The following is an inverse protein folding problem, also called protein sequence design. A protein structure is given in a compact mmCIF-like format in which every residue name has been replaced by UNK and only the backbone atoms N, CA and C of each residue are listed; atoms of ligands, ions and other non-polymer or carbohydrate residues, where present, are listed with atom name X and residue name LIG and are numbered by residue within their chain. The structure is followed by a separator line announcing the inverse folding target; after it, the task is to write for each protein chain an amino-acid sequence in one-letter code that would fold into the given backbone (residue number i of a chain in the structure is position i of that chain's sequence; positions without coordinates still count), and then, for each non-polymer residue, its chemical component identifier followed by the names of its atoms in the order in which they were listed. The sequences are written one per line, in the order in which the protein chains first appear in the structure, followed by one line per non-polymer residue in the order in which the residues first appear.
data_IF_306279760255
#
_entry.id   IF_306279760255
#
_cell.length_a   1.000
_cell.length_b   1.000
_cell.length_c   1.000
_cell.angle_alpha   90.00
_cell.angle_beta   90.00
_cell.angle_gamma   90.00
#
_symmetry.space_group_name_H-M   'P 1'
#
loop_
_entity.id
_entity.type
_entity.pdbx_description
1 polymer ?
#
# COMPACT_ATOMS: atom_id res chain seq x y z
N UNK A 1 -17.20 -9.76 -10.18
CA UNK A 1 -17.94 -9.43 -8.80
C UNK A 1 -17.10 -9.28 -7.40
N UNK A 2 -16.98 -8.30 -6.81
CA UNK A 2 -16.18 -8.38 -5.94
C UNK A 2 -16.39 -9.20 -4.41
N UNK A 3 -15.15 -9.54 -3.69
CA UNK A 3 -15.30 -9.95 -2.56
C UNK A 3 -16.16 -9.77 -1.42
N UNK A 4 -16.77 -8.51 -1.54
CA UNK A 4 -17.79 -7.58 -0.96
C UNK A 4 -19.11 -8.48 -1.25
N UNK A 5 -19.71 -8.61 -2.40
CA UNK A 5 -20.96 -8.93 -2.39
C UNK A 5 -21.25 -9.84 -1.67
N UNK A 6 -22.10 -9.92 -0.96
CA UNK A 6 -23.10 -10.33 0.30
C UNK A 6 -23.79 -11.29 -0.29
N UNK A 7 -24.64 -11.26 -1.24
CA UNK A 7 -25.28 -12.63 -1.65
C UNK A 7 -24.61 -13.99 -2.11
N UNK A 8 -23.45 -13.22 -2.86
CA UNK A 8 -22.51 -14.77 -3.05
C UNK A 8 -21.38 -15.40 -1.70
N UNK A 9 -21.65 -14.56 -0.47
CA UNK A 9 -21.64 -15.32 1.33
C UNK A 9 -22.62 -15.60 1.44
N UNK A 10 -24.07 -15.49 1.34
CA UNK A 10 -24.62 -15.82 1.49
C UNK A 10 -24.98 -17.36 0.91
N UNK A 11 -24.34 -17.52 -0.52
CA UNK A 11 -25.11 -18.52 -1.14
C UNK A 11 -23.72 -19.46 -0.65
N UNK A 12 -22.75 -19.27 -0.92
CA UNK A 12 -21.60 -20.21 0.11
C UNK A 12 -21.96 -20.53 1.40
N UNK A 13 -22.27 -19.48 2.34
CA UNK A 13 -22.49 -20.71 3.64
C UNK A 13 -23.77 -21.03 3.65
N UNK A 14 -24.94 -21.36 2.66
CA UNK A 14 -25.89 -21.81 2.42
C UNK A 14 -26.14 -23.46 1.58
N UNK A 15 -24.56 -22.77 0.98
CA UNK A 15 -24.52 -24.28 0.40
C UNK A 15 -23.42 -25.54 1.13
N UNK A 16 -22.83 -24.80 2.13
CA UNK A 16 -21.54 -25.53 2.88
C UNK A 16 -22.74 -25.79 4.09
N UNK A 17 -23.49 -25.45 4.41
CA UNK A 17 -24.69 -25.93 5.90
C UNK A 17 -25.57 -26.72 5.40
N UNK A 18 -25.90 -26.49 3.74
CA UNK A 18 -26.81 -27.64 3.39
C UNK A 18 -26.01 -29.14 2.78
N UNK A 19 -24.98 -28.74 2.49
CA UNK A 19 -24.13 -29.27 2.51
C UNK A 19 -23.61 -30.69 3.40
N UNK A 20 -23.18 -29.82 4.40
CA UNK A 20 -23.69 -30.42 5.70
C UNK A 20 -24.84 -31.18 6.55
N UNK A 21 -25.82 -30.59 7.03
CA UNK A 21 -26.94 -31.35 6.81
C UNK A 21 -27.62 -32.48 6.20
N UNK A 22 -26.94 -32.22 4.81
CA UNK A 22 -27.14 -33.59 4.10
C UNK A 22 -26.49 -34.68 3.86
N UNK A 23 -25.36 -34.13 4.17
CA UNK A 23 -24.10 -35.81 4.59
C UNK A 23 -24.36 -36.38 5.28
N UNK A 24 -25.12 -35.85 6.48
CA UNK A 24 -26.04 -36.96 7.69
C UNK A 24 -27.05 -37.94 7.18
N UNK A 25 -27.77 -37.75 5.94
CA UNK A 25 -28.83 -38.11 5.55
C UNK A 25 -28.06 -39.13 4.33
N UNK A 26 -28.95 -40.40 3.81
CA UNK A 26 -28.79 -41.24 2.74
C UNK A 26 -28.62 -40.82 1.08
N UNK A 27 -28.63 -39.12 1.12
CA UNK A 27 -28.26 -38.54 -0.26
C UNK A 27 -26.45 -37.98 -0.43
N UNK A 28 -25.69 -38.83 -0.06
CA UNK A 28 -23.96 -38.88 -0.29
C UNK A 28 -23.85 -37.83 -1.33
N UNK A 29 -24.59 -37.93 -2.68
CA UNK A 29 -24.21 -37.63 -4.17
C UNK A 29 -24.46 -36.14 -4.07
N UNK A 30 -26.07 -35.62 -2.92
CA UNK A 30 -26.83 -34.45 -3.28
C UNK A 30 -25.55 -33.11 -2.48
N UNK A 31 -24.30 -33.60 -0.78
CA UNK A 31 -23.43 -33.47 -0.43
C UNK A 31 -22.08 -33.08 -1.39
N UNK A 32 -21.82 -34.01 -1.87
CA UNK A 32 -20.70 -34.08 -2.86
C UNK A 32 -21.28 -32.91 -4.12
N UNK A 33 -22.35 -32.38 -4.47
CA UNK A 33 -22.70 -31.39 -5.81
C UNK A 33 -22.41 -29.85 -4.67
N UNK A 34 -23.09 -29.81 -3.54
CA UNK A 34 -23.12 -28.69 -2.99
C UNK A 34 -21.89 -28.16 -2.61
N UNK A 35 -20.81 -29.48 -2.13
CA UNK A 35 -18.95 -29.28 -2.03
C UNK A 35 -18.58 -28.83 -3.47
N UNK A 36 -19.17 -29.59 -4.35
CA UNK A 36 -18.09 -29.20 -5.99
C UNK A 36 -18.60 -27.67 -6.30
N UNK A 37 -20.03 -27.02 -5.93
CA UNK A 37 -20.54 -26.14 -6.40
C UNK A 37 -19.46 -24.75 -5.21
N UNK A 38 -19.61 -24.84 -4.02
CA UNK A 38 -19.08 -23.97 -3.00
C UNK A 38 -17.70 -24.29 -2.85
N UNK A 39 -17.06 -24.93 -3.50
CA UNK A 39 -15.63 -25.02 -4.07
C UNK A 39 -15.24 -24.77 -5.94
N UNK A 40 -15.76 -24.85 -6.37
CA UNK A 40 -15.83 -23.69 -7.53
C UNK A 40 -16.00 -22.45 -7.51
N UNK A 41 -17.08 -21.98 -6.43
CA UNK A 41 -17.32 -20.76 -6.23
C UNK A 41 -16.48 -19.68 -4.93
N UNK A 42 -16.00 -20.61 -4.64
CA UNK A 42 -14.48 -20.17 -3.87
C UNK A 42 -12.95 -20.20 -5.19
N UNK A 43 -12.76 -20.98 -5.47
CA UNK A 43 -11.98 -21.14 -6.72
C UNK A 43 -12.42 -19.96 -7.87
N UNK A 44 -13.43 -19.78 -8.18
CA UNK A 44 -14.30 -18.29 -9.03
C UNK A 44 -13.32 -17.44 -8.25
N UNK A 45 -13.97 -17.09 -6.94
CA UNK A 45 -13.25 -16.35 -5.85
C UNK A 45 -11.88 -15.81 -6.10
N UNK A 46 -11.07 -16.85 -5.24
CA UNK A 46 -9.72 -16.59 -5.37
C UNK A 46 -8.97 -16.27 -7.29
N UNK A 47 -9.31 -16.70 -7.83
CA UNK A 47 -9.65 -16.22 -9.59
C UNK A 47 -9.59 -15.13 -9.83
N UNK A 48 -10.76 -14.86 -9.86
CA UNK A 48 -11.31 -12.97 -9.61
C UNK A 48 -10.48 -12.07 -8.85
N UNK A 49 -10.36 -13.07 -7.57
CA UNK A 49 -9.45 -11.85 -6.67
C UNK A 49 -7.99 -11.78 -7.38
N UNK A 50 -7.60 -12.49 -8.25
CA UNK A 50 -6.36 -12.67 -8.46
C UNK A 50 -5.93 -11.85 -9.58
N UNK A 51 -6.99 -11.48 -10.73
CA UNK A 51 -7.58 -10.61 -11.57
C UNK A 51 -8.27 -9.49 -11.11
N UNK A 52 -7.99 -8.59 -9.66
CA UNK A 52 -8.44 -7.88 -9.48
C UNK A 52 -7.04 -6.44 -9.64
N UNK A 53 -7.53 -5.30 -10.50
CA UNK A 53 -6.30 -4.57 -10.37
C UNK A 53 -4.97 -4.28 -9.61
N UNK A 54 -3.94 -4.69 -9.69
CA UNK A 54 -3.09 -4.20 -8.69
C UNK A 54 -2.91 -3.01 -7.74
N UNK A 55 -3.92 -2.41 -8.01
CA UNK A 55 -4.33 -1.15 -7.23
C UNK A 55 -5.10 -1.83 -5.79
N UNK A 56 -6.06 -2.96 -5.70
CA UNK A 56 -6.69 -3.44 -4.40
C UNK A 56 -5.48 -4.52 -3.86
N UNK A 57 -4.96 -4.81 -4.42
CA UNK A 57 -3.79 -5.86 -3.47
C UNK A 57 -2.55 -5.14 -3.01
N UNK A 58 -2.15 -4.09 -3.97
CA UNK A 58 -1.12 -2.94 -2.64
C UNK A 58 -2.10 -2.38 -1.93
N UNK A 59 -3.26 -2.14 -2.21
CA UNK A 59 -4.10 -1.12 -0.55
C UNK A 59 -3.96 -2.12 0.64
N UNK A 60 -4.49 -3.58 0.21
CA UNK A 60 -4.79 -4.08 1.31
C UNK A 60 -3.00 -4.29 2.01
N UNK A 61 -1.99 -5.09 1.09
CA UNK A 61 -1.34 -5.13 1.72
C UNK A 61 -0.34 -4.06 2.51
N UNK A 62 -0.60 -2.69 1.88
CA UNK A 62 -0.16 -1.19 2.59
C UNK A 62 -1.27 -0.66 4.19
N UNK A 63 -2.35 -1.60 3.99
CA UNK A 63 -3.05 -1.68 5.37
C UNK A 63 -2.96 -2.78 6.27
N UNK A 64 -2.90 -4.19 5.87
CA UNK A 64 -2.07 -4.67 6.81
C UNK A 64 -0.59 -4.30 7.47
N UNK A 65 0.26 -4.37 6.89
CA UNK A 65 1.30 -3.19 7.50
C UNK A 65 1.24 -2.25 8.22
N UNK A 66 0.31 -1.68 8.09
CA UNK A 66 0.06 -0.51 9.15
C UNK A 66 -0.98 -0.73 10.26
N UNK A 67 -1.23 -2.12 10.31
CA UNK A 67 -2.36 -2.49 11.14
C UNK A 67 -1.24 -3.50 12.28
N UNK A 68 -0.50 -3.97 11.34
CA UNK A 68 0.49 -5.28 12.27
C UNK A 68 1.91 -5.02 12.40
N UNK A 69 2.10 -3.39 11.85
CA UNK A 69 3.32 -2.80 12.54
C UNK A 69 4.97 -3.37 11.24
N UNK A 70 4.39 -3.56 10.09
CA UNK A 70 5.50 -3.74 9.52
C UNK A 70 6.03 -3.09 8.62
N UNK A 71 6.58 -3.37 7.43
CA UNK A 71 7.61 -2.38 6.39
C UNK A 71 6.40 -1.83 5.21
N UNK A 72 6.49 -0.59 5.09
CA UNK A 72 5.88 -0.58 3.60
C UNK A 72 6.77 0.01 2.18
N UNK A 73 6.39 -0.25 0.99
CA UNK A 73 6.98 0.46 0.43
C UNK A 73 7.25 1.78 0.70
N UNK A 74 8.36 2.43 -0.04
CA UNK A 74 8.34 3.86 -0.40
C UNK A 74 7.44 4.56 -1.09
N UNK A 75 7.12 4.21 -1.87
CA UNK A 75 6.27 4.39 -2.49
C UNK A 75 4.13 4.52 -2.36
N UNK A 76 4.08 3.54 -2.15
CA UNK A 76 2.56 3.13 -0.89
C UNK A 76 3.08 4.32 0.10
N UNK A 77 3.58 4.54 1.04
CA UNK A 77 3.79 5.06 1.85
C UNK A 77 3.54 6.96 1.37
N UNK A 78 4.62 7.09 0.56
CA UNK A 78 4.57 8.80 -0.04
C UNK A 78 2.95 8.44 -0.37
N UNK A 79 2.15 7.58 -1.75
CA UNK A 79 0.99 7.55 -2.09
C UNK A 79 -0.14 8.06 -0.65
N UNK A 80 -0.17 7.56 0.37
CA UNK A 80 -0.77 7.78 1.62
C UNK A 80 -0.59 8.38 2.13
N UNK A 81 0.01 9.21 2.12
CA UNK A 81 0.48 10.56 2.78
C UNK A 81 -0.18 11.73 1.89
N UNK A 82 0.39 11.85 0.95
CA UNK A 82 -0.12 12.38 -0.25
C UNK A 82 -1.93 12.59 -0.11
N UNK A 83 -2.32 10.90 0.26
CA UNK A 83 -4.13 11.23 -0.34
C UNK A 83 -4.54 11.28 0.99
N UNK A 84 -3.67 11.44 2.08
CA UNK A 84 -3.82 11.87 3.40
C UNK A 84 -3.57 13.61 3.24
N UNK A 85 -3.20 14.06 2.70
CA UNK A 85 -2.85 15.79 2.72
C UNK A 85 -3.73 16.12 2.37
N UNK A 86 -3.90 15.84 0.87
CA UNK A 86 -5.24 15.98 -0.27
C UNK A 86 -6.66 16.10 0.16
N UNK A 87 -6.93 15.03 0.85
CA UNK A 87 -8.11 14.91 1.63
C UNK A 87 -8.38 15.93 2.57
N UNK A 88 -7.37 16.60 3.47
CA UNK A 88 -7.73 17.72 4.04
C UNK A 88 -7.03 18.82 3.57
N UNK A 89 -6.88 19.03 2.36
CA UNK A 89 -6.55 20.60 1.55
C UNK A 89 -4.89 21.21 2.56
N UNK A 90 -4.01 20.14 2.60
CA UNK A 90 -3.13 20.69 3.43
C UNK A 90 -2.36 21.66 2.61
N UNK A 91 -1.39 22.83 3.12
CA UNK A 91 -0.88 22.93 2.24
C UNK A 91 0.46 22.35 1.70
N UNK A 92 1.25 21.27 2.47
CA UNK A 92 2.16 19.76 1.64
C UNK A 92 1.46 19.40 0.70
N UNK A 93 0.71 19.11 0.41
CA UNK A 93 -0.31 18.66 -0.86
C UNK A 93 -0.30 19.92 -2.02
N UNK A 94 -0.57 20.78 -1.76
CA UNK A 94 -0.32 21.80 -2.55
C UNK A 94 0.65 21.74 -3.06
N UNK A 95 1.74 22.00 -1.85
CA UNK A 95 3.10 22.07 -2.42
C UNK A 95 3.55 20.86 -3.34
N UNK A 96 3.33 19.58 -2.72
CA UNK A 96 3.40 18.64 -3.50
C UNK A 96 3.11 18.75 -5.22
N UNK A 97 2.13 19.02 -5.08
CA UNK A 97 1.60 19.75 -6.69
C UNK A 97 2.20 20.07 -7.60
N UNK A 98 2.55 21.40 -6.70
CA UNK A 98 3.33 22.69 -7.27
C UNK A 98 5.10 22.49 -7.89
N UNK A 99 5.43 21.78 -6.81
CA UNK A 99 6.45 21.50 -6.86
C UNK A 99 7.02 19.97 -6.85
N UNK A 100 6.49 19.49 -7.27
CA UNK A 100 6.65 18.10 -7.70
C UNK A 100 7.60 18.34 -9.21
N UNK A 101 8.78 17.22 -9.22
CA UNK A 101 10.18 17.37 -10.28
C UNK A 101 9.36 17.65 -11.35
N UNK A 102 8.62 16.85 -11.83
CA UNK A 102 8.61 16.71 -13.35
C UNK A 102 7.14 17.16 -13.71
N UNK A 103 6.18 17.97 -12.46
CA UNK A 103 4.92 17.58 -12.67
C UNK A 103 3.78 16.65 -12.90
N UNK A 104 4.11 15.22 -13.47
CA UNK A 104 3.79 13.78 -13.27
C UNK A 104 2.72 13.38 -11.89
N UNK A 105 2.27 12.44 -12.19
CA UNK A 105 2.02 11.55 -10.60
C UNK A 105 3.24 11.08 -10.26
N UNK A 106 4.06 11.04 -10.48
CA UNK A 106 5.24 10.13 -9.63
C UNK A 106 5.94 11.48 -9.16
N UNK A 107 6.47 12.65 -9.86
CA UNK A 107 7.30 13.63 -9.13
C UNK A 107 6.20 14.34 -8.07
N UNK A 108 5.15 14.10 -8.09
CA UNK A 108 4.24 13.97 -6.89
C UNK A 108 5.08 13.61 -5.45
N UNK A 109 5.32 11.93 -5.89
CA UNK A 109 5.26 10.81 -5.01
C UNK A 109 7.02 11.04 -4.75
N UNK A 110 7.99 11.33 -5.79
CA UNK A 110 8.92 12.04 -5.25
C UNK A 110 9.20 13.23 -4.47
N UNK A 111 8.88 14.41 -4.44
CA UNK A 111 8.31 15.18 -3.96
C UNK A 111 8.08 14.67 -2.50
N UNK A 112 7.19 13.93 -2.29
CA UNK A 112 6.69 13.15 -1.24
C UNK A 112 7.63 12.68 -0.10
N UNK A 113 8.38 11.36 -0.93
CA UNK A 113 9.70 10.82 -0.79
C UNK A 113 10.67 11.44 -0.17
N UNK A 114 11.51 12.36 -0.25
CA UNK A 114 11.99 13.60 0.14
C UNK A 114 11.58 14.13 1.29
N UNK A 115 10.37 14.22 1.62
CA UNK A 115 10.41 14.47 2.64
C UNK A 115 10.25 13.61 3.67
N UNK A 116 9.48 12.31 3.24
CA UNK A 116 9.94 10.83 4.02
C UNK A 116 11.61 10.96 4.71
N UNK A 117 12.87 10.45 3.38
CA UNK A 117 13.99 10.98 3.91
C UNK A 117 14.70 11.56 4.42
N UNK A 118 13.80 13.49 4.63
CA UNK A 118 14.29 13.82 5.61
C UNK A 118 13.94 13.90 6.76
N UNK A 119 12.80 12.90 6.96
CA UNK A 119 11.88 13.01 8.19
C UNK A 119 12.43 11.56 8.93
N UNK A 120 12.68 10.67 8.16
CA UNK A 120 12.78 8.97 8.93
C UNK A 120 13.87 8.55 8.12
N UNK A 121 14.15 7.36 8.88
CA UNK A 121 15.32 6.20 7.91
C UNK A 121 14.49 5.54 7.32
N UNK A 122 15.07 5.42 6.15
CA UNK A 122 14.61 4.59 5.21
C UNK A 122 15.48 3.04 4.91
N UNK A 123 14.93 2.22 4.43
CA UNK A 123 15.44 0.89 4.57
C UNK A 123 15.51 0.75 3.25
N UNK A 124 16.78 0.53 1.97
CA UNK A 124 16.48 0.33 0.76
C UNK A 124 17.44 -0.84 0.22
N UNK A 125 18.27 -1.56 -0.50
CA UNK A 125 18.83 -2.56 -1.20
C UNK A 125 19.78 -1.55 -2.29
N UNK A 126 21.16 -2.19 -2.50
CA UNK A 126 21.93 -1.19 -3.29
C UNK A 126 22.10 -2.28 -4.33
N UNK A 127 22.23 -2.39 -5.24
CA UNK A 127 22.47 -3.13 -6.61
C UNK A 127 23.99 -2.88 -6.88
N UNK A 128 25.11 -4.19 -7.52
CA UNK A 128 23.92 -5.65 -7.13
C UNK A 128 23.82 -6.05 -5.71
N UNK A 129 24.13 -6.01 -4.86
CA UNK A 129 23.87 -6.77 -3.68
C UNK A 129 22.09 -6.63 -2.79
N UNK A 130 22.02 -7.54 -2.32
CA UNK A 130 20.61 -7.85 -2.42
C UNK A 130 19.80 -7.64 -0.94
N UNK A 131 20.50 -7.37 -0.10
CA UNK A 131 20.95 -7.03 1.77
C UNK A 131 20.43 -5.79 1.40
N UNK A 132 19.03 -5.61 2.74
CA UNK A 132 18.50 -4.33 3.13
C UNK A 132 19.33 -3.99 4.40
N UNK A 133 19.94 -2.23 3.48
CA UNK A 133 20.71 -1.75 4.04
C UNK A 133 19.66 -0.29 4.68
N UNK A 134 19.84 0.24 6.59
CA UNK A 134 19.42 1.60 6.80
C UNK A 134 19.70 2.34 5.90
N UNK A 135 19.01 3.12 5.44
CA UNK A 135 19.79 5.05 5.01
C UNK A 135 19.09 5.86 6.40
N UNK A 136 19.85 6.65 6.59
CA UNK A 136 20.18 7.40 7.28
C UNK A 136 19.47 8.81 6.76
N UNK A 137 18.93 9.08 7.84
CA UNK A 137 18.23 10.60 7.18
C UNK A 137 19.03 11.94 6.42
N UNK A 138 19.97 11.67 7.27
CA UNK A 138 21.05 12.87 6.38
C UNK A 138 21.76 12.44 5.13
N UNK A 139 21.90 10.83 4.87
CA UNK A 139 22.13 10.46 3.57
C UNK A 139 21.20 10.36 2.55
N UNK A 140 19.74 10.02 3.03
CA UNK A 140 18.87 10.10 2.09
C UNK A 140 18.24 11.52 2.08
N UNK A 141 18.51 12.25 2.66
CA UNK A 141 18.59 13.99 2.81
C UNK A 141 19.27 14.65 1.33
N UNK A 142 20.16 13.82 1.17
CA UNK A 142 21.36 14.30 0.16
C UNK A 142 21.29 14.05 -1.44
N UNK A 143 20.29 12.95 -1.38
CA UNK A 143 19.94 12.02 -2.66
C UNK A 143 19.07 12.39 -3.33
N UNK A 144 18.14 12.31 -4.69
CA UNK A 144 17.20 12.50 -5.35
C UNK A 144 16.33 11.18 -5.65
N UNK A 145 14.99 11.38 -4.85
CA UNK A 145 14.21 9.94 -5.70
C UNK A 145 13.64 10.36 -6.64
N UNK A 146 13.44 9.13 -7.17
CA UNK A 146 13.09 8.36 -8.85
C UNK A 146 11.91 7.78 -8.83
N UNK A 147 11.06 7.84 -10.25
CA UNK A 147 10.52 7.09 -10.51
C UNK A 147 9.20 6.83 -9.42
N UNK A 148 8.61 7.77 -8.52
CA UNK A 148 7.69 7.76 -8.04
C UNK A 148 7.99 7.52 -6.38
N UNK A 149 8.92 6.95 -6.19
CA UNK A 149 9.55 6.73 -5.11
C UNK A 149 10.41 5.39 -4.95
N UNK A 150 10.43 4.93 -6.07
CA UNK A 150 10.91 3.83 -5.90
C UNK A 150 12.38 3.20 -6.18
N UNK A 151 13.10 4.65 -6.73
CA UNK A 151 14.72 4.74 -6.33
C UNK A 151 15.29 5.57 -5.57
N UNK A 152 16.10 5.78 -5.21
CA UNK A 152 16.99 6.74 -4.64
C UNK A 152 18.57 7.03 -5.32
N UNK A 153 18.93 7.89 -6.08
CA UNK A 153 19.62 8.30 -6.11
C UNK A 153 21.28 9.22 -6.07
N UNK A 154 22.01 8.54 -5.56
CA UNK A 154 22.89 9.51 -4.44
C UNK A 154 23.71 10.80 -5.32
N UNK A 155 24.57 11.69 -5.05
CA UNK A 155 24.94 12.49 -5.59
C UNK A 155 26.57 12.10 -6.31
N UNK A 156 26.61 10.95 -6.04
CA UNK A 156 27.66 10.43 -6.42
C UNK A 156 28.01 9.16 -7.82
N UNK A 157 27.17 9.43 -8.49
CA UNK A 157 26.88 9.22 -9.31
C UNK A 157 27.08 7.35 -9.46
N UNK A 158 27.50 6.62 -8.40
CA UNK A 158 27.13 5.07 -8.58
C UNK A 158 26.55 4.60 -7.81
N UNK A 159 25.92 5.47 -6.96
CA UNK A 159 25.33 5.19 -5.28
C UNK A 159 23.84 4.67 -5.99
N UNK A 160 23.16 4.19 -5.62
CA UNK A 160 21.44 3.65 -6.12
C UNK A 160 21.27 3.04 -5.23
N UNK A 161 19.80 3.20 -4.66
CA UNK A 161 19.08 2.19 -3.63
C UNK A 161 18.03 2.23 -4.71
N UNK A 162 17.49 0.78 -4.76
CA UNK A 162 16.46 0.10 -5.10
C UNK A 162 15.46 -0.40 -3.82
N UNK A 163 14.01 -0.92 -4.33
CA UNK A 163 13.06 -1.50 -3.03
C UNK A 163 12.92 -0.69 -1.66
N UNK A 164 13.21 0.57 -1.77
CA UNK A 164 12.99 1.51 -0.74
C UNK A 164 11.64 1.13 -0.10
N UNK A 165 12.05 1.03 0.88
CA UNK A 165 10.82 0.79 2.44
C UNK A 165 10.76 1.56 3.38
N UNK A 166 9.76 2.09 4.15
CA UNK A 166 9.70 2.31 5.60
C UNK A 166 8.93 1.67 6.49
N UNK A 167 9.36 1.78 8.23
CA UNK A 167 8.30 0.85 8.76
C UNK A 167 7.05 1.77 9.29
N UNK A 168 6.23 0.89 9.74
CA UNK A 168 4.58 1.35 9.53
C UNK A 168 4.70 2.70 10.62
N UNK A 169 5.19 2.47 11.85
CA UNK A 169 4.66 3.18 12.77
C UNK A 169 5.44 4.94 12.35
N UNK A 170 7.02 5.06 11.10
CA UNK A 170 7.32 6.40 10.85
C UNK A 170 6.57 7.07 10.00
N UNK A 171 5.32 5.69 9.11
CA UNK A 171 4.71 6.60 7.93
C UNK A 171 3.41 6.97 8.91
N UNK A 172 2.87 6.64 9.84
CA UNK A 172 1.50 7.33 10.64
C UNK A 172 2.21 8.60 11.31
N UNK A 173 3.88 8.53 11.75
CA UNK A 173 4.38 9.92 11.87
C UNK A 173 4.56 11.13 10.96
N UNK A 174 4.99 10.59 9.96
CA UNK A 174 4.97 11.50 8.42
C UNK A 174 3.59 11.92 7.86
N UNK A 175 2.59 11.19 7.92
CA UNK A 175 1.43 11.14 7.55
C UNK A 175 0.77 12.11 8.64
N UNK A 176 0.41 11.91 9.88
CA UNK A 176 -0.14 13.32 10.78
C UNK A 176 0.27 14.37 10.18
N UNK A 177 1.78 14.52 10.12
CA UNK A 177 2.63 15.76 10.19
C UNK A 177 2.09 16.17 8.88
N UNK A 178 2.17 15.86 8.01
CA UNK A 178 1.45 16.16 6.18
C UNK A 178 -0.01 16.43 6.47
N UNK A 179 -0.59 15.97 7.24
CA UNK A 179 -2.26 15.93 7.46
C UNK A 179 -2.47 16.98 8.12
N UNK A 180 -1.54 17.76 8.85
CA UNK A 180 -1.78 18.51 9.83
C UNK A 180 -1.94 19.62 9.13
N UNK A 181 -3.32 20.88 9.76
CA UNK A 181 -4.20 21.91 8.53
C UNK A 181 -2.89 23.14 9.55
N UNK A 182 -1.51 23.49 9.02
CA UNK A 182 -0.92 24.56 9.10
C UNK A 182 -1.65 25.43 9.66
N UNK A 183 -2.09 26.06 10.79
CA UNK A 183 -3.09 26.90 11.12
C UNK A 183 -2.01 28.55 10.71
N UNK A 184 -2.43 29.21 9.69
CA UNK A 184 -1.91 30.66 9.49
C UNK A 184 -2.12 31.17 10.66
N UNK A 185 -0.95 31.38 11.37
CA UNK A 185 -0.70 31.48 12.89
C UNK A 185 0.00 33.12 11.76
N UNK A 186 -0.86 34.13 11.35
CA UNK A 186 -0.09 35.71 11.22
C UNK A 186 -0.84 36.15 9.58
N UNK A 187 -1.74 36.68 9.28
CA UNK A 187 -2.11 38.24 8.48
C UNK A 187 -3.17 38.61 8.71
N UNK A 188 -3.66 39.48 9.65
CA UNK A 188 -5.12 40.21 9.42
C UNK A 188 -4.96 41.05 10.85
#
# INVERSE_FOLDING_TARGET
MTLTNQNMWTALLFLLGSGLQISGFQAQWAANTCFVIGAGLLLYSVIETANVPGGLTSKWHAWLALRLGGKLSLRDAARIAYEGGRKNNTLWAAAAERMGTDKTPNGVLDYVATYFGMTVPIIGKRPPSTLDETIETTMSGQGTFEGGADRLEMNDEYTVFTDLRVKAKDVKLVVAKMSEKVFEDGAG
#
